data_IF_088318622461
#
_entry.id   IF_088318622461
#
_cell.length_a   1.000
_cell.length_b   1.000
_cell.length_c   1.000
_cell.angle_alpha   90.00
_cell.angle_beta   90.00
_cell.angle_gamma   90.00
#
_symmetry.space_group_name_H-M   'P 1'
#
loop_
_entity.id
_entity.type
_entity.pdbx_description
1 polymer ?
#
# COMPACT_ATOMS: atom_id res chain seq x y z
N UNK A 1 -9.01 -13.78 -7.89
CA UNK A 1 -8.24 -13.07 -7.77
C UNK A 1 -8.22 -11.64 -8.07
N UNK A 2 -8.40 -10.96 -9.06
CA UNK A 2 -8.90 -9.58 -9.21
C UNK A 2 -9.67 -9.56 -8.77
N UNK A 3 -10.86 -9.95 -8.47
CA UNK A 3 -12.07 -9.18 -7.17
C UNK A 3 -11.37 -8.87 -5.83
N UNK A 4 -10.42 -9.96 -5.36
CA UNK A 4 -9.88 -9.38 -3.35
C UNK A 4 -8.68 -8.98 -4.04
N UNK A 5 -7.45 -8.29 -4.98
CA UNK A 5 -6.59 -8.01 -4.95
C UNK A 5 -7.02 -6.31 -5.60
N UNK A 6 -8.04 -6.59 -6.84
CA UNK A 6 -8.41 -5.11 -7.20
C UNK A 6 -7.65 -4.89 -8.10
N UNK A 7 -6.48 -5.65 -8.78
CA UNK A 7 -6.18 -5.27 -9.87
C UNK A 7 -6.08 -6.08 -10.76
N UNK A 8 -5.97 -5.69 -12.17
CA UNK A 8 -5.60 -5.69 -13.43
C UNK A 8 -4.79 -7.13 -13.55
N UNK A 9 -5.64 -8.45 -13.93
CA UNK A 9 -4.46 -9.24 -14.52
C UNK A 9 -3.40 -9.58 -14.88
N UNK A 10 -2.32 -9.79 -14.38
CA UNK A 10 -0.96 -9.65 -14.61
C UNK A 10 -1.14 -10.97 -15.43
N UNK A 11 -0.28 -11.04 -16.67
CA UNK A 11 0.25 -11.39 -17.94
C UNK A 11 0.25 -13.10 -17.22
N UNK A 12 -0.09 -14.13 -17.77
CA UNK A 12 -0.60 -15.59 -17.44
C UNK A 12 1.34 -16.46 -17.53
N UNK A 13 1.85 -16.91 -16.82
CA UNK A 13 3.24 -17.45 -16.62
C UNK A 13 3.78 -18.03 -18.53
N UNK A 14 2.81 -18.69 -18.89
CA UNK A 14 2.59 -19.24 -19.71
C UNK A 14 2.80 -18.73 -20.88
N UNK A 15 2.57 -17.14 -20.94
CA UNK A 15 2.54 -16.50 -22.11
C UNK A 15 3.74 -15.29 -21.51
N UNK A 16 4.62 -15.61 -20.73
CA UNK A 16 6.27 -14.64 -20.49
C UNK A 16 6.93 -15.68 -21.27
N UNK A 17 7.49 -14.51 -21.91
CA UNK A 17 8.37 -14.64 -23.81
C UNK A 17 9.85 -14.39 -22.72
N UNK A 18 10.27 -13.87 -21.24
CA UNK A 18 11.47 -14.27 -21.11
C UNK A 18 11.28 -14.88 -20.15
N UNK A 19 12.71 -15.56 -20.00
CA UNK A 19 13.58 -16.67 -19.12
C UNK A 19 13.73 -16.56 -17.74
N UNK A 20 12.82 -16.63 -16.69
CA UNK A 20 12.55 -16.42 -15.75
C UNK A 20 13.33 -17.69 -14.72
N UNK A 21 13.89 -18.55 -15.00
CA UNK A 21 14.57 -19.45 -14.03
C UNK A 21 16.26 -18.86 -13.98
N UNK A 22 16.60 -17.79 -14.16
CA UNK A 22 18.31 -17.65 -13.77
C UNK A 22 18.53 -17.17 -12.39
N UNK A 23 17.44 -17.34 -11.22
CA UNK A 23 17.63 -16.91 -9.88
C UNK A 23 16.82 -17.49 -9.32
N UNK A 24 17.06 -18.87 -8.93
CA UNK A 24 17.03 -19.65 -7.86
C UNK A 24 18.33 -19.56 -6.66
N UNK A 25 18.48 -19.17 -5.78
CA UNK A 25 19.53 -19.00 -4.49
C UNK A 25 19.29 -17.95 -4.07
N UNK A 26 19.22 -17.77 -2.57
CA UNK A 26 19.92 -19.28 -1.39
C UNK A 26 19.18 -18.88 -0.33
N UNK A 27 19.08 -19.68 0.52
CA UNK A 27 18.27 -19.32 1.89
C UNK A 27 19.18 -18.99 2.71
N UNK A 28 19.48 -17.99 3.71
CA UNK A 28 19.69 -17.55 4.97
C UNK A 28 18.76 -17.99 6.44
N UNK A 29 19.17 -18.82 7.26
CA UNK A 29 18.22 -18.22 8.17
C UNK A 29 18.87 -17.42 9.30
N UNK A 30 18.48 -16.19 9.20
CA UNK A 30 18.24 -15.10 10.52
C UNK A 30 17.18 -15.09 11.06
N UNK A 31 16.80 -15.40 12.30
CA UNK A 31 16.14 -14.22 12.93
C UNK A 31 15.27 -13.31 12.90
N UNK A 32 15.09 -12.55 11.96
CA UNK A 32 14.87 -11.17 11.77
C UNK A 32 13.46 -10.46 11.89
N UNK A 33 13.66 -9.75 12.67
CA UNK A 33 12.05 -8.89 12.90
C UNK A 33 11.25 -8.70 11.69
N UNK A 34 10.16 -9.56 11.90
CA UNK A 34 9.35 -9.50 10.17
C UNK A 34 9.17 -7.90 10.29
N UNK A 35 8.97 -6.77 11.08
CA UNK A 35 9.31 -5.50 10.43
C UNK A 35 10.69 -4.78 11.21
N UNK A 36 11.27 -3.74 9.94
CA UNK A 36 11.96 -3.32 10.36
C UNK A 36 11.97 -1.93 10.38
N UNK A 37 12.66 -1.21 11.74
CA UNK A 37 12.29 0.48 12.00
C UNK A 37 12.99 1.16 10.56
N UNK A 38 13.90 0.72 10.25
CA UNK A 38 14.15 1.48 8.67
C UNK A 38 13.12 1.41 7.70
N UNK A 39 11.98 0.38 7.93
CA UNK A 39 11.24 0.92 6.49
C UNK A 39 10.54 2.16 7.06
N UNK A 40 9.96 2.41 7.82
CA UNK A 40 9.39 3.98 7.87
C UNK A 40 10.48 4.95 7.65
N UNK A 41 11.90 5.20 7.61
CA UNK A 41 12.65 5.58 7.10
C UNK A 41 13.20 5.98 5.87
N UNK A 42 12.28 4.52 5.29
CA UNK A 42 12.46 4.34 3.62
C UNK A 42 11.03 4.98 2.85
N UNK A 43 10.19 4.83 3.41
CA UNK A 43 8.94 5.98 3.38
C UNK A 43 9.06 7.18 3.21
N UNK A 44 9.76 7.99 4.77
CA UNK A 44 10.05 9.39 4.30
C UNK A 44 11.02 9.51 3.25
N UNK A 45 11.84 9.15 3.04
CA UNK A 45 12.80 9.27 1.98
C UNK A 45 11.71 9.39 0.66
N UNK A 46 11.24 8.18 0.73
CA UNK A 46 10.30 8.34 -0.58
C UNK A 46 9.45 9.07 -0.87
N UNK A 47 8.89 9.82 0.17
CA UNK A 47 8.54 11.44 0.41
C UNK A 47 8.88 12.06 0.12
N UNK A 48 10.31 12.46 0.37
CA UNK A 48 10.99 13.16 -0.08
C UNK A 48 11.25 13.85 -1.39
N UNK A 49 11.64 12.98 -2.48
CA UNK A 49 10.80 12.62 -3.38
C UNK A 49 9.96 12.64 -4.67
N UNK A 50 9.05 12.12 -4.09
CA UNK A 50 7.72 12.80 -4.53
C UNK A 50 7.30 14.53 -3.86
N UNK A 51 8.15 15.21 -2.91
CA UNK A 51 7.69 16.37 -2.79
C UNK A 51 8.70 17.77 -3.10
N UNK A 52 10.24 17.07 -3.12
CA UNK A 52 10.49 17.41 -4.84
C UNK A 52 10.22 17.81 -6.08
N UNK A 53 9.80 16.42 -6.60
CA UNK A 53 8.83 16.54 -7.75
C UNK A 53 7.45 17.62 -7.92
N UNK A 54 7.09 17.75 -6.91
CA UNK A 54 5.65 18.66 -7.27
C UNK A 54 6.11 20.06 -6.75
N UNK A 55 7.21 20.28 -6.00
CA UNK A 55 8.00 21.81 -6.03
C UNK A 55 8.70 22.03 -6.88
N UNK A 56 9.26 21.12 -7.83
CA UNK A 56 9.76 21.35 -9.12
C UNK A 56 8.77 21.87 -10.45
N UNK A 57 7.39 20.85 -10.07
CA UNK A 57 6.69 20.85 -11.04
C UNK A 57 6.34 22.34 -11.31
N UNK A 58 5.97 22.98 -9.54
CA UNK A 58 5.22 24.07 -9.42
C UNK A 58 5.85 25.36 -9.82
N UNK A 59 7.05 25.38 -9.66
CA UNK A 59 8.32 26.60 -9.75
C UNK A 59 8.63 26.40 -11.33
N UNK A 60 8.00 25.05 -12.40
CA UNK A 60 8.38 25.59 -14.10
C UNK A 60 6.61 26.48 -14.04
N UNK A 61 5.53 26.52 -13.69
CA UNK A 61 4.33 26.65 -13.91
C UNK A 61 4.21 28.04 -13.89
N UNK A 62 5.00 28.40 -12.56
CA UNK A 62 5.50 29.86 -12.11
C UNK A 62 6.61 31.12 -12.69
N UNK A 63 7.38 30.44 -13.61
CA UNK A 63 8.77 30.71 -14.36
C UNK A 63 8.64 30.69 -15.34
N UNK A 64 7.58 31.46 -16.55
CA UNK A 64 7.67 31.54 -17.86
C UNK A 64 9.15 32.76 -18.32
N UNK A 65 9.72 32.45 -17.52
CA UNK A 65 10.89 33.22 -17.82
C UNK A 65 12.51 33.23 -17.24
N UNK A 66 13.09 31.95 -18.06
CA UNK A 66 14.51 31.54 -18.24
C UNK A 66 14.76 31.35 -16.63
N UNK A 67 14.71 30.12 -16.61
CA UNK A 67 15.65 29.25 -15.84
C UNK A 67 15.67 27.68 -15.99
N UNK A 68 16.70 27.16 -16.02
CA UNK A 68 16.97 25.41 -16.00
C UNK A 68 16.15 24.66 -16.02
N UNK A 69 15.62 24.13 -17.69
CA UNK A 69 14.58 22.88 -18.04
C UNK A 69 15.15 21.53 -17.44
N UNK A 70 16.45 20.98 -16.62
CA UNK A 70 16.95 20.07 -16.02
C UNK A 70 16.00 18.99 -15.48
N UNK A 71 15.82 19.88 -14.38
CA UNK A 71 14.68 19.22 -13.11
C UNK A 71 13.58 17.81 -13.76
N UNK A 72 13.21 18.36 -15.04
CA UNK A 72 12.29 17.96 -15.65
C UNK A 72 12.84 17.02 -16.61
N UNK A 73 13.93 16.93 -16.94
CA UNK A 73 14.43 16.26 -17.92
C UNK A 73 14.04 14.94 -17.78
N UNK A 74 13.93 14.70 -16.79
CA UNK A 74 14.05 12.98 -16.01
C UNK A 74 12.96 12.12 -15.68
N UNK A 75 11.46 13.22 -16.12
CA UNK A 75 10.36 12.24 -16.89
C UNK A 75 10.69 11.51 -17.89
N UNK A 76 10.18 10.35 -17.71
CA UNK A 76 10.22 9.58 -18.67
C UNK A 76 12.00 9.05 -19.67
N UNK A 77 12.76 9.74 -18.93
CA UNK A 77 14.32 9.73 -19.09
C UNK A 77 15.06 9.12 -18.21
N UNK A 78 16.25 8.32 -18.31
CA UNK A 78 16.70 8.09 -17.15
C UNK A 78 16.03 7.22 -16.62
N UNK A 79 15.17 6.06 -16.54
CA UNK A 79 14.14 4.86 -16.38
C UNK A 79 15.62 4.05 -16.11
N UNK A 80 15.51 3.67 -15.03
CA UNK A 80 16.56 2.75 -14.89
C UNK A 80 15.77 1.01 -15.79
N UNK A 81 17.11 0.56 -16.41
CA UNK A 81 17.08 -0.95 -17.11
C UNK A 81 16.72 -1.87 -16.45
N UNK A 82 16.95 -2.06 -14.58
CA UNK A 82 16.38 -3.21 -14.39
C UNK A 82 14.90 -3.08 -13.57
N UNK A 83 14.54 -1.93 -13.85
CA UNK A 83 12.98 -1.88 -13.42
C UNK A 83 12.29 -2.38 -13.37
N UNK A 84 11.95 -2.62 -15.31
CA UNK A 84 10.99 -3.38 -15.51
C UNK A 84 10.95 -5.22 -15.02
N UNK A 85 12.25 -5.01 -14.83
CA UNK A 85 12.88 -6.74 -14.05
C UNK A 85 12.47 -6.36 -12.68
N UNK A 86 12.76 -5.75 -11.74
CA UNK A 86 12.43 -5.42 -10.17
C UNK A 86 10.88 -5.66 -10.31
N UNK A 87 9.98 -4.55 -11.40
CA UNK A 87 8.94 -4.82 -11.33
C UNK A 87 7.90 -6.46 -11.45
N UNK A 88 8.62 -6.76 -12.42
CA UNK A 88 7.75 -7.70 -12.05
C UNK A 88 8.30 -9.61 -11.59
N UNK A 89 9.61 -8.96 -10.64
CA UNK A 89 9.52 -10.17 -9.77
C UNK A 89 8.65 -9.83 -8.30
N UNK A 90 8.44 -8.38 -7.83
CA UNK A 90 7.26 -8.18 -7.00
C UNK A 90 6.02 -8.47 -7.94
N UNK A 91 5.63 -8.81 -8.76
CA UNK A 91 4.36 -9.40 -9.45
C UNK A 91 4.33 -10.68 -9.18
N UNK A 92 5.68 -11.70 -9.55
CA UNK A 92 5.42 -12.98 -9.02
C UNK A 92 5.52 -13.32 -7.89
N UNK A 93 6.05 -12.32 -6.55
CA UNK A 93 5.56 -12.22 -5.29
C UNK A 93 4.25 -12.40 -4.75
N UNK A 94 3.46 -11.50 -5.36
CA UNK A 94 2.17 -10.80 -5.16
C UNK A 94 1.39 -12.13 -5.50
N UNK A 95 1.42 -12.75 -7.13
CA UNK A 95 0.83 -13.98 -7.81
C UNK A 95 1.17 -15.13 -6.69
N UNK A 96 2.13 -15.21 -6.53
CA UNK A 96 2.34 -16.46 -5.18
C UNK A 96 1.84 -16.67 -3.77
N UNK A 97 2.19 -15.15 -3.23
CA UNK A 97 1.15 -15.04 -1.88
C UNK A 97 -0.29 -15.25 -2.41
N UNK A 98 -0.92 -14.83 -3.61
CA UNK A 98 -2.23 -14.86 -3.86
C UNK A 98 -2.94 -16.64 -4.13
N UNK A 99 -2.10 -16.99 -4.61
CA UNK A 99 -1.79 -18.09 -4.68
C UNK A 99 -1.64 -19.30 -3.60
N UNK A 100 -1.19 -19.11 -2.85
CA UNK A 100 -0.52 -19.94 -1.04
C UNK A 100 -1.72 -19.90 -0.37
N UNK A 101 -1.76 -18.63 -0.49
CA UNK A 101 -2.81 -17.83 0.98
C UNK A 101 -3.98 -18.07 0.89
N UNK A 102 -4.41 -17.57 -0.81
CA UNK A 102 -5.58 -17.04 -0.66
C UNK A 102 -6.46 -17.91 -2.36
N UNK A 103 -6.42 -18.83 -2.27
CA UNK A 103 -6.36 -19.87 -3.27
C UNK A 103 -7.64 -21.10 -3.30
N UNK A 104 -7.67 -21.05 -1.62
CA UNK A 104 -9.07 -22.25 -1.16
C UNK A 104 -8.43 -23.35 -0.39
N UNK A 105 -7.20 -23.97 -0.77
CA UNK A 105 -6.93 -24.86 -0.14
C UNK A 105 -7.24 -24.94 1.86
N UNK A 106 -8.21 -24.77 2.06
CA UNK A 106 -8.17 -25.37 3.51
C UNK A 106 -7.47 -26.28 4.08
N UNK A 107 -6.03 -25.87 4.14
CA UNK A 107 -4.93 -26.69 4.96
C UNK A 107 -5.55 -27.33 6.57
N UNK A 108 -5.70 -28.44 7.26
CA UNK A 108 -6.32 -28.79 8.32
C UNK A 108 -5.59 -28.36 9.49
N UNK A 109 -4.13 -27.31 9.12
CA UNK A 109 -3.14 -26.93 10.32
C UNK A 109 -2.92 -25.20 9.61
N UNK A 110 -3.23 -24.69 10.50
CA UNK A 110 -2.57 -22.86 10.39
C UNK A 110 -1.20 -22.96 10.58
N UNK A 111 -0.31 -24.03 10.88
CA UNK A 111 1.31 -24.01 10.75
C UNK A 111 1.29 -23.88 9.58
N UNK A 112 0.96 -24.46 7.98
CA UNK A 112 1.68 -24.56 6.62
C UNK A 112 1.31 -22.44 6.19
N UNK A 113 -0.09 -22.26 6.59
CA UNK A 113 -0.02 -20.79 6.25
C UNK A 113 0.90 -19.78 6.76
N UNK A 114 1.28 -20.37 8.37
CA UNK A 114 2.40 -19.18 8.75
C UNK A 114 3.51 -19.87 8.11
N UNK A 115 4.04 -21.38 8.06
CA UNK A 115 4.71 -21.32 7.05
C UNK A 115 5.25 -20.58 5.96
N UNK A 116 4.36 -20.59 4.58
CA UNK A 116 4.22 -19.96 4.09
C UNK A 116 4.30 -18.92 3.95
N UNK A 117 4.00 -17.89 4.67
CA UNK A 117 4.12 -16.66 5.47
C UNK A 117 5.36 -16.08 5.55
N UNK A 118 6.15 -17.19 6.09
CA UNK A 118 7.75 -16.72 6.47
C UNK A 118 8.46 -16.87 5.29
N UNK A 119 8.08 -17.82 4.56
CA UNK A 119 8.89 -18.46 2.77
C UNK A 119 8.70 -16.68 2.50
N UNK A 120 7.50 -16.23 1.56
CA UNK A 120 7.31 -15.16 1.25
C UNK A 120 7.70 -14.14 1.87
N UNK A 121 7.73 -13.90 3.13
CA UNK A 121 8.37 -12.61 3.58
C UNK A 121 9.87 -12.28 3.36
N UNK A 122 10.94 -14.10 3.69
CA UNK A 122 12.34 -13.76 3.35
C UNK A 122 12.39 -13.34 2.29
N UNK A 123 11.44 -14.12 1.17
CA UNK A 123 12.00 -13.69 -0.62
C UNK A 123 11.57 -12.32 -1.03
N UNK A 124 10.51 -11.69 0.29
CA UNK A 124 10.51 -10.49 -0.65
C UNK A 124 11.52 -9.09 0.66
N UNK A 125 12.05 -9.75 1.28
CA UNK A 125 12.95 -8.98 2.50
C UNK A 125 14.44 -9.52 1.02
N UNK A 126 14.37 -10.36 0.77
CA UNK A 126 15.95 -10.69 0.07
C UNK A 126 15.42 -9.69 -1.26
N UNK A 127 14.28 -9.55 -2.21
CA UNK A 127 14.33 -8.48 -2.95
C UNK A 127 14.77 -7.62 -2.98
N UNK A 128 14.26 -7.11 -1.96
CA UNK A 128 14.58 -5.31 -1.44
C UNK A 128 15.74 -5.00 -0.97
N UNK A 129 16.90 -6.14 -0.66
CA UNK A 129 18.38 -5.90 -0.12
C UNK A 129 19.20 -6.15 -1.14
N UNK A 130 18.32 -6.86 -2.07
CA UNK A 130 19.26 -6.74 -3.66
C UNK A 130 18.70 -5.76 -5.10
N UNK A 131 18.42 -4.66 -4.39
CA UNK A 131 17.88 -3.78 -5.29
C UNK A 131 18.77 -2.74 -5.58
N UNK A 132 19.49 -2.41 -7.05
CA UNK A 132 20.40 -1.96 -6.96
C UNK A 132 20.14 -0.65 -7.00
N UNK A 133 21.19 0.36 -6.56
CA UNK A 133 21.09 1.91 -5.51
C UNK A 133 20.24 2.74 -6.01
N UNK A 134 20.21 3.24 -7.24
CA UNK A 134 19.36 3.59 -8.38
C UNK A 134 17.39 3.41 -8.04
N UNK A 135 17.56 2.31 -8.03
CA UNK A 135 16.02 1.76 -6.94
C UNK A 135 15.86 1.10 -5.82
N UNK A 136 17.10 1.23 -4.90
CA UNK A 136 17.14 0.67 -3.71
C UNK A 136 15.77 1.55 -2.67
N UNK A 137 15.09 0.86 -1.77
CA UNK A 137 13.86 1.47 -1.10
C UNK A 137 14.30 2.60 -0.14
N UNK A 138 15.22 1.62 0.73
CA UNK A 138 16.23 2.81 1.66
C UNK A 138 16.81 3.80 1.94
N UNK A 139 17.47 3.91 0.14
CA UNK A 139 18.31 4.95 0.34
C UNK A 139 17.92 6.13 -0.74
N UNK A 140 18.04 7.33 -0.40
CA UNK A 140 18.43 8.17 -1.14
C UNK A 140 19.14 8.88 -2.38
N UNK A 141 18.47 8.98 -3.53
CA UNK A 141 18.74 9.29 -4.80
C UNK A 141 19.38 10.21 -5.57
N UNK A 142 20.65 10.18 -6.12
CA UNK A 142 20.99 11.46 -7.04
C UNK A 142 19.49 11.72 -7.81
N UNK A 143 19.88 13.23 -8.25
CA UNK A 143 18.83 13.76 -9.12
C UNK A 143 18.75 13.70 -10.37
N UNK A 144 19.03 11.96 -10.99
CA UNK A 144 19.10 11.76 -12.15
C UNK A 144 18.08 11.09 -12.63
N UNK A 145 17.74 9.99 -12.04
CA UNK A 145 16.79 8.81 -12.16
C UNK A 145 14.88 9.57 -12.43
N UNK A 146 14.23 8.86 -13.12
CA UNK A 146 12.79 9.30 -12.97
C UNK A 146 12.04 8.85 -11.70
N UNK A 147 11.89 9.96 -10.52
CA UNK A 147 11.06 9.70 -8.97
C UNK A 147 9.96 8.83 -9.39
N UNK A 148 9.35 8.65 -10.11
CA UNK A 148 7.95 7.77 -10.29
C UNK A 148 8.44 6.29 -9.94
N UNK A 149 9.29 6.01 -10.57
CA UNK A 149 9.90 3.98 -10.58
C UNK A 149 10.17 4.12 -9.42
N UNK A 150 10.90 4.27 -8.36
CA UNK A 150 11.43 4.38 -7.00
C UNK A 150 9.67 4.22 -6.24
N UNK A 151 9.06 5.34 -6.56
CA UNK A 151 8.09 5.62 -5.74
C UNK A 151 7.23 4.46 -6.04
N UNK A 152 6.50 3.80 -7.12
CA UNK A 152 5.97 2.87 -7.55
C UNK A 152 6.33 1.72 -7.09
N UNK A 153 7.83 1.43 -7.27
CA UNK A 153 8.49 0.48 -6.10
C UNK A 153 8.22 -0.04 -5.00
N UNK A 154 8.60 0.83 -4.01
CA UNK A 154 8.20 1.40 -2.64
C UNK A 154 7.04 1.13 -2.54
N UNK A 155 5.66 1.70 -2.88
CA UNK A 155 4.77 1.51 -2.61
C UNK A 155 4.19 0.56 -2.88
N UNK A 156 4.56 -0.04 -4.51
CA UNK A 156 4.17 -1.75 -4.29
C UNK A 156 4.78 -2.90 -3.75
N UNK A 157 6.30 -2.53 -2.74
CA UNK A 157 6.43 -3.42 -1.70
C UNK A 157 5.92 -3.30 -0.68
N UNK A 158 5.27 -1.97 -0.10
CA UNK A 158 4.30 -2.35 1.03
C UNK A 158 2.62 -2.54 0.54
N UNK A 159 2.50 -2.70 -0.05
CA UNK A 159 1.58 -2.86 -0.78
C UNK A 159 1.52 -4.46 -0.31
N UNK A 160 2.75 -5.51 -1.30
CA UNK A 160 2.92 -6.57 -1.27
C UNK A 160 2.71 -7.29 0.30
N UNK A 161 3.52 -6.56 1.58
CA UNK A 161 3.50 -6.91 2.75
C UNK A 161 2.27 -6.72 3.43
N UNK A 162 1.37 -5.97 3.02
CA UNK A 162 0.13 -6.11 3.74
C UNK A 162 -0.99 -6.75 3.04
N UNK A 163 -0.55 -7.34 1.72
CA UNK A 163 -1.32 -8.67 1.27
C UNK A 163 -0.83 -10.25 2.34
N UNK A 164 0.67 -9.78 2.37
CA UNK A 164 1.04 -11.26 3.01
C UNK A 164 0.77 -11.38 4.58
N UNK A 165 0.54 -10.44 5.38
CA UNK A 165 0.38 -10.10 6.39
C UNK A 165 -1.16 -10.12 6.71
N UNK A 166 -1.96 -9.97 5.96
CA UNK A 166 -3.48 -9.59 6.09
C UNK A 166 -4.08 -11.18 6.51
N UNK A 167 -4.18 -12.12 6.55
CA UNK A 167 -4.53 -13.12 6.98
C UNK A 167 -4.18 -12.92 8.50
N UNK A 168 -3.22 -12.88 9.14
CA UNK A 168 -3.09 -12.20 10.55
C UNK A 168 -3.80 -11.29 10.99
N UNK A 169 -4.28 -10.46 10.44
CA UNK A 169 -4.72 -8.87 11.10
C UNK A 169 -6.48 -9.51 11.01
N UNK A 170 -7.15 -10.17 10.34
CA UNK A 170 -8.35 -10.72 10.61
C UNK A 170 -8.13 -11.97 11.29
N UNK A 171 -8.42 -11.63 12.99
CA UNK A 171 -8.03 -12.92 13.97
C UNK A 171 -8.62 -14.41 13.04
N UNK A 172 -7.98 -15.14 13.45
CA UNK A 172 -7.86 -17.03 13.15
C UNK A 172 -7.98 -17.53 14.62
N UNK A 173 -9.07 -17.29 15.15
CA UNK A 173 -9.34 -17.93 16.61
C UNK A 173 -9.10 -19.65 16.47
N UNK A 174 -8.24 -20.10 16.53
CA UNK A 174 -7.87 -21.72 16.92
C UNK A 174 -7.64 -22.12 18.04
N UNK A 175 -8.22 -23.16 18.70
CA UNK A 175 -8.96 -23.38 20.31
C UNK A 175 -7.79 -24.17 20.68
N UNK A 176 -6.48 -24.72 20.31
CA UNK A 176 -5.01 -24.98 20.94
C UNK A 176 -4.23 -24.09 20.21
N UNK A 177 -4.45 -23.08 19.56
CA UNK A 177 -3.54 -22.20 19.78
C UNK A 177 -2.26 -21.90 20.23
N UNK A 178 -0.74 -22.82 19.95
CA UNK A 178 0.66 -22.52 20.79
C UNK A 178 1.03 -20.88 20.95
N UNK A 179 1.01 -20.77 22.62
CA UNK A 179 1.80 -19.16 22.23
C UNK A 179 2.72 -18.54 21.62
N UNK A 180 3.74 -19.66 21.01
CA UNK A 180 4.38 -19.37 19.73
C UNK A 180 3.56 -18.64 18.39
N UNK A 181 2.60 -19.56 18.21
CA UNK A 181 1.69 -18.74 16.96
C UNK A 181 1.24 -17.84 17.33
N UNK A 182 0.38 -17.83 17.82
CA UNK A 182 -0.51 -16.55 18.50
C UNK A 182 1.01 -15.17 18.73
N UNK A 183 1.67 -15.32 19.19
CA UNK A 183 3.10 -14.11 18.76
C UNK A 183 3.42 -13.80 17.24
N UNK A 184 3.84 -15.15 16.47
CA UNK A 184 3.75 -14.92 15.40
C UNK A 184 2.39 -14.44 14.44
N UNK A 185 1.16 -14.36 14.76
CA UNK A 185 0.49 -14.13 14.20
C UNK A 185 0.19 -12.43 14.88
N UNK A 186 -0.09 -12.03 16.13
CA UNK A 186 0.58 -10.74 16.97
C UNK A 186 1.40 -9.60 15.77
N UNK A 187 2.62 -10.54 15.52
CA UNK A 187 3.53 -9.45 15.08
C UNK A 187 3.49 -9.30 13.51
N UNK A 188 2.74 -10.31 12.94
CA UNK A 188 2.66 -10.08 11.42
C UNK A 188 1.52 -9.34 10.99
N UNK A 189 0.54 -9.11 12.04
CA UNK A 189 -0.91 -8.30 11.99
C UNK A 189 -0.03 -6.75 12.18
N UNK A 190 0.92 -6.72 13.49
CA UNK A 190 1.33 -5.60 13.37
C UNK A 190 2.36 -5.02 11.86
N UNK A 191 3.27 -5.84 11.29
CA UNK A 191 4.10 -5.84 10.46
C UNK A 191 2.43 -5.72 9.30
N UNK A 192 1.72 -5.64 9.08
CA UNK A 192 0.37 -5.28 8.13
C UNK A 192 0.08 -4.44 8.49
N UNK A 193 -0.29 -3.39 9.34
CA UNK A 193 -0.54 -2.14 10.07
C UNK A 193 0.87 -1.08 9.54
N UNK A 194 1.91 -1.59 10.01
CA UNK A 194 3.03 -0.86 9.59
C UNK A 194 2.99 -0.61 8.29
N UNK A 195 2.68 -1.43 7.76
CA UNK A 195 3.03 -1.73 5.86
C UNK A 195 1.84 -0.83 5.16
N UNK A 196 0.60 -0.72 6.00
CA UNK A 196 -0.22 0.81 5.91
C UNK A 196 0.62 2.11 5.95
N UNK A 197 0.88 1.91 7.16
CA UNK A 197 1.42 3.32 7.71
C UNK A 197 2.49 3.66 6.97
N UNK A 198 3.68 3.04 5.71
CA UNK A 198 4.74 3.39 5.64
C UNK A 198 4.09 3.59 3.84
N UNK A 199 3.30 3.00 3.47
CA UNK A 199 2.86 2.67 2.13
C UNK A 199 2.08 4.49 2.12
N UNK A 200 1.69 4.84 3.00
CA UNK A 200 1.15 6.22 3.16
C UNK A 200 1.71 7.41 3.55
N UNK A 201 2.84 6.90 4.01
CA UNK A 201 3.95 7.81 4.41
C UNK A 201 4.93 7.85 3.39
N UNK A 202 4.95 7.15 2.54
CA UNK A 202 5.59 7.69 0.68
C UNK A 202 4.75 9.00 0.29
N UNK A 203 3.71 8.98 0.76
CA UNK A 203 2.57 9.53 -0.41
C UNK A 203 2.68 11.31 0.34
N UNK A 204 2.63 12.71 0.08
CA UNK A 204 3.09 13.69 -0.02
C UNK A 204 1.86 14.38 0.76
N UNK A 205 1.77 14.73 1.59
CA UNK A 205 1.31 15.30 2.85
C UNK A 205 -0.45 16.44 2.62
N UNK A 206 -1.50 16.55 2.75
CA UNK A 206 -2.27 17.47 2.25
C UNK A 206 -2.71 17.76 0.47
N UNK A 207 -2.81 16.83 -0.21
CA UNK A 207 -2.60 16.49 -1.68
C UNK A 207 -4.04 17.23 -2.08
N UNK A 208 -3.75 18.47 -2.81
CA UNK A 208 -4.51 18.85 -3.92
C UNK A 208 -5.04 17.57 -5.17
N UNK A 209 -5.82 17.22 -5.82
CA UNK A 209 -6.61 16.48 -6.91
C UNK A 209 -5.28 16.73 -8.06
N UNK A 210 -4.49 17.84 -8.46
CA UNK A 210 -3.93 18.43 -9.33
C UNK A 210 -2.48 17.03 -8.59
N UNK A 211 -2.03 18.18 -7.77
CA UNK A 211 -0.72 17.47 -7.06
C UNK A 211 -0.56 16.03 -6.65
N UNK A 212 -1.77 15.08 -6.69
CA UNK A 212 -1.73 14.05 -6.52
C UNK A 212 -1.49 13.28 -7.62
N UNK A 213 -1.81 13.60 -8.74
CA UNK A 213 -2.01 13.11 -9.89
C UNK A 213 -0.65 13.34 -11.33
N UNK A 214 0.29 14.36 -10.28
CA UNK A 214 1.45 14.42 -10.81
C UNK A 214 2.10 13.19 -11.15
N UNK A 215 2.57 12.79 -9.99
CA UNK A 215 3.61 11.40 -10.04
C UNK A 215 2.99 10.19 -10.52
N UNK A 216 2.00 10.04 -10.01
CA UNK A 216 1.38 8.35 -10.47
C UNK A 216 -0.51 8.52 -10.84
N UNK A 217 -0.69 8.49 -11.58
CA UNK A 217 -2.12 8.37 -12.16
C UNK A 217 -2.94 8.00 -10.98
N UNK A 218 -4.69 8.66 -10.93
CA UNK A 218 -5.43 8.32 -9.99
C UNK A 218 -5.46 7.35 -9.82
N UNK A 219 -6.17 6.30 -10.82
CA UNK A 219 -6.01 4.85 -10.46
C UNK A 219 -5.16 3.79 -9.56
N UNK A 220 -3.72 4.11 -10.10
CA UNK A 220 -2.85 3.42 -9.13
C UNK A 220 -2.70 4.40 -7.49
N UNK A 221 -3.10 5.45 -7.75
CA UNK A 221 -3.21 5.88 -6.14
C UNK A 221 -4.29 5.34 -5.57
N UNK A 222 -5.58 5.01 -5.90
CA UNK A 222 -6.80 4.40 -5.52
C UNK A 222 -6.12 2.56 -4.83
N UNK A 223 -5.49 2.34 -5.91
CA UNK A 223 -5.64 0.79 -5.62
C UNK A 223 -4.37 0.67 -4.34
N UNK A 224 -3.71 1.74 -4.09
CA UNK A 224 -2.81 1.70 -3.15
C UNK A 224 -3.75 2.28 -1.60
N UNK A 225 -3.79 3.37 -1.85
CA UNK A 225 -5.24 4.30 -0.85
C UNK A 225 -5.97 3.33 0.00
N UNK A 226 -6.87 2.52 -1.09
CA UNK A 226 -7.99 2.21 -0.53
C UNK A 226 -7.67 1.18 0.08
N UNK A 227 -6.82 -0.26 -0.03
CA UNK A 227 -6.16 -1.13 0.83
C UNK A 227 -5.43 -0.45 2.10
N UNK A 228 -4.75 0.40 2.05
CA UNK A 228 -3.88 0.86 3.21
C UNK A 228 -5.32 1.17 3.67
N UNK A 229 -6.21 2.24 4.10
CA UNK A 229 -7.16 2.79 4.57
C UNK A 229 -7.93 1.55 5.46
N UNK A 230 -8.11 0.80 4.52
CA UNK A 230 -9.02 -0.70 4.48
C UNK A 230 -7.98 -1.01 6.01
N UNK A 231 -6.69 -1.81 5.81
CA UNK A 231 -6.05 -1.97 7.43
C UNK A 231 -6.20 -1.49 8.39
N UNK A 232 -5.50 -0.06 7.91
CA UNK A 232 -5.77 0.78 9.26
C UNK A 232 -7.24 0.87 10.18
N UNK A 233 -8.44 1.09 9.43
CA UNK A 233 -9.66 1.26 9.89
C UNK A 233 -10.13 -0.07 10.25
N UNK A 234 -9.60 -0.97 10.08
CA UNK A 234 -10.21 -2.52 10.16
C UNK A 234 -9.25 -2.62 11.92
N UNK A 235 -7.93 -2.11 11.77
CA UNK A 235 -7.07 -2.04 13.39
C UNK A 235 -7.87 -1.19 14.24
N UNK A 236 -8.09 -0.28 14.00
CA UNK A 236 -9.09 1.03 14.84
C UNK A 236 -10.30 0.32 15.14
N UNK A 237 -11.07 -0.77 14.44
CA UNK A 237 -12.39 -1.94 14.74
C UNK A 237 -12.02 -2.70 15.45
N UNK A 238 -10.88 -3.61 15.45
CA UNK A 238 -10.20 -4.01 16.24
C UNK A 238 -9.58 -3.61 17.57
N UNK A 239 -9.55 -2.47 17.94
CA UNK A 239 -9.47 -2.14 19.54
C UNK A 239 -7.92 -1.91 19.61
N UNK A 240 -7.35 -1.54 18.45
CA UNK A 240 -5.72 -1.48 18.88
C UNK A 240 -5.24 -2.72 19.24
N UNK A 241 -5.75 -3.74 19.28
CA UNK A 241 -4.94 -5.08 19.97
C UNK A 241 -3.89 -5.07 19.54
N UNK A 242 -3.40 -5.51 18.37
CA UNK A 242 -2.31 -5.35 17.36
C UNK A 242 -1.71 -4.26 18.35
N UNK A 243 -1.29 -3.33 19.02
CA UNK A 243 -0.62 -2.24 19.62
C UNK A 243 -1.30 -1.62 20.68
N UNK A 244 -1.28 -2.84 21.45
CA UNK A 244 -1.68 -2.19 22.76
C UNK A 244 -0.05 -1.42 23.80
N UNK A 245 1.14 -1.88 23.49
CA UNK A 245 1.76 -2.03 23.85
C UNK A 245 3.13 -0.98 23.52
N UNK A 246 2.62 -0.30 22.41
CA UNK A 246 3.38 0.60 21.39
C UNK A 246 2.45 1.97 21.36
N UNK A 247 2.99 2.90 20.99
CA UNK A 247 1.93 4.49 21.29
C UNK A 247 2.29 4.69 19.06
N UNK A 248 1.36 3.94 18.63
CA UNK A 248 0.90 3.94 17.04
C UNK A 248 0.11 4.98 17.09
N UNK A 249 0.11 6.05 16.57
CA UNK A 249 -1.44 6.70 16.18
C UNK A 249 -1.21 6.38 14.90
N UNK A 250 -2.25 5.63 14.44
CA UNK A 250 -2.85 5.91 12.66
C UNK A 250 -3.85 6.44 12.36
N UNK A 251 -3.88 7.57 13.06
CA UNK A 251 -5.21 8.65 12.63
C UNK A 251 -4.64 9.16 11.66
N UNK A 252 -3.37 10.19 11.78
CA UNK A 252 -2.98 10.78 10.75
C UNK A 252 -2.67 10.43 9.85
N UNK A 253 -2.56 9.07 9.28
CA UNK A 253 -2.56 8.21 8.16
C UNK A 253 -4.14 8.22 7.75
N UNK A 254 -4.69 7.90 8.35
CA UNK A 254 -6.21 7.79 8.46
C UNK A 254 -6.53 8.93 7.79
N UNK A 255 -6.18 9.94 8.25
CA UNK A 255 -7.03 11.73 7.70
C UNK A 255 -6.46 11.43 6.06
N UNK A 256 -5.00 11.23 6.01
CA UNK A 256 -4.16 11.66 4.80
C UNK A 256 -4.83 10.64 3.49
N UNK A 257 -5.23 9.34 4.32
CA UNK A 257 -5.52 8.48 3.26
C UNK A 257 -7.18 9.04 2.89
N UNK A 258 -8.45 9.51 3.43
CA UNK A 258 -9.15 10.00 3.39
C UNK A 258 -8.90 11.23 2.62
N UNK A 259 -7.88 12.09 2.52
CA UNK A 259 -7.92 13.48 1.95
C UNK A 259 -7.61 13.04 0.47
N UNK A 260 -7.01 11.97 0.21
CA UNK A 260 -6.50 11.31 -1.17
C UNK A 260 -7.83 10.90 -2.20
N UNK A 261 -8.75 9.56 -1.14
CA UNK A 261 -9.70 9.45 -1.43
C UNK A 261 -10.91 10.98 -2.18
N UNK A 262 -11.14 11.95 -1.12
CA UNK A 262 -11.80 12.86 -1.37
C UNK A 262 -11.27 13.40 -2.81
N UNK A 263 -10.26 13.47 -2.50
CA UNK A 263 -9.33 14.02 -3.69
C UNK A 263 -9.94 13.39 -5.36
N UNK A 264 -10.03 12.28 -5.14
CA UNK A 264 -10.69 11.46 -6.27
C UNK A 264 -11.62 10.94 -6.67
N UNK A 265 -12.43 11.82 -5.88
CA UNK A 265 -14.28 11.36 -5.64
C UNK A 265 -14.76 11.95 -6.79
N UNK A 266 -14.43 12.84 -7.79
CA UNK A 266 -15.21 13.77 -8.37
C UNK A 266 -14.91 13.08 -10.20
N UNK A 267 -13.60 12.80 -10.20
CA UNK A 267 -13.44 11.88 -11.29
C UNK A 267 -13.52 10.38 -11.00
N UNK A 268 -13.83 9.59 -10.35
CA UNK A 268 -13.77 8.38 -9.87
C UNK A 268 -15.03 7.95 -9.02
N UNK A 269 -15.87 7.34 -10.13
CA UNK A 269 -16.93 6.36 -9.09
C UNK A 269 -16.24 5.31 -8.10
N UNK A 270 -15.62 4.85 -8.24
CA UNK A 270 -14.49 4.15 -7.65
C UNK A 270 -14.04 4.27 -6.15
N UNK A 271 -13.50 5.66 -6.66
CA UNK A 271 -13.13 6.51 -4.97
C UNK A 271 -14.04 6.89 -4.03
N UNK A 272 -15.31 7.60 -5.01
CA UNK A 272 -16.54 7.69 -4.73
C UNK A 272 -17.09 7.36 -3.00
N UNK A 273 -17.09 5.34 -3.97
CA UNK A 273 -17.80 4.41 -3.61
C UNK A 273 -16.93 4.30 -2.35
N UNK A 274 -15.54 4.39 -2.47
CA UNK A 274 -14.58 3.55 -1.04
C UNK A 274 -14.51 4.62 -0.14
N UNK A 275 -14.37 6.13 -0.58
CA UNK A 275 -14.59 6.89 0.53
C UNK A 275 -16.02 7.73 1.73
N UNK A 276 -17.23 6.65 0.37
CA UNK A 276 -18.63 6.73 1.17
C UNK A 276 -18.63 5.36 2.32
N UNK A 277 -17.65 4.12 1.90
CA UNK A 277 -17.93 2.93 2.87
C UNK A 277 -16.81 3.57 4.16
N UNK A 278 -15.90 3.99 3.80
CA UNK A 278 -14.76 4.68 5.28
C UNK A 278 -15.04 5.56 5.81
N UNK A 279 -15.91 6.75 5.48
CA UNK A 279 -16.79 7.46 5.90
C UNK A 279 -17.62 6.90 6.84
N UNK A 280 -18.30 5.73 6.58
CA UNK A 280 -19.27 5.37 7.46
C UNK A 280 -18.97 4.82 8.41
N UNK A 281 -17.68 3.77 7.80
CA UNK A 281 -16.83 3.03 9.07
C UNK A 281 -16.15 3.70 10.40
N UNK A 282 -15.70 5.17 9.88
CA UNK A 282 -15.15 6.02 10.82
C UNK A 282 -16.59 6.82 11.99
N UNK A 283 -17.67 6.82 11.47
CA UNK A 283 -18.28 7.20 12.31
C UNK A 283 -18.97 6.37 12.84
N UNK A 284 -18.88 4.98 13.20
CA UNK A 284 -18.94 4.09 13.81
C UNK A 284 -17.84 3.66 15.24
N UNK A 285 -16.54 4.43 14.31
CA UNK A 285 -15.47 4.14 15.07
C UNK A 285 -15.67 5.93 16.07
N UNK A 286 -15.52 6.44 15.42
CA UNK A 286 -16.22 7.67 16.28
C UNK A 286 -17.01 7.75 17.31
N UNK A 287 -17.84 7.49 17.37
CA UNK A 287 -18.91 6.79 18.60
C UNK A 287 -18.52 5.94 19.52
N UNK A 288 -17.85 4.62 18.87
CA UNK A 288 -17.18 3.79 20.14
C UNK A 288 -15.66 4.57 20.67
N UNK A 289 -15.38 5.70 20.48
CA UNK A 289 -14.15 6.38 20.41
C UNK A 289 -14.14 7.99 21.10
N UNK A 290 -14.55 8.59 22.42
CA UNK A 290 -14.55 9.86 22.45
C UNK A 290 -13.30 9.92 22.40
N UNK A 291 -12.26 9.90 22.47
CA UNK A 291 -10.96 10.25 21.97
C UNK A 291 -10.46 10.77 20.53
N UNK A 292 -11.09 10.41 19.79
CA UNK A 292 -10.50 10.49 18.23
C UNK A 292 -11.53 10.88 17.56
N UNK A 293 -11.35 12.71 17.66
CA UNK A 293 -11.59 12.69 16.43
C UNK A 293 -11.52 13.03 15.44
N UNK A 294 -12.34 12.65 14.00
CA UNK A 294 -12.35 12.91 12.66
C UNK A 294 -13.11 13.99 12.47
N UNK A 295 -13.29 15.12 13.25
CA UNK A 295 -13.40 16.70 12.46
C UNK A 295 -13.29 17.64 11.02
N UNK A 296 -12.29 17.11 11.14
CA UNK A 296 -11.13 17.68 9.94
C UNK A 296 -11.51 16.86 8.59
N UNK A 297 -12.16 15.67 8.67
CA UNK A 297 -12.45 14.46 7.55
C UNK A 297 -14.00 15.35 7.23
N UNK A 298 -13.94 15.60 5.96
CA UNK A 298 -15.35 16.18 5.47
C UNK A 298 -16.39 15.47 5.78
N UNK A 299 -17.85 16.00 6.36
CA UNK A 299 -18.82 14.62 6.39
C UNK A 299 -19.55 14.16 4.61
N UNK A 300 -19.17 14.59 3.44
CA UNK A 300 -19.17 14.84 2.11
C UNK A 300 -18.66 14.69 1.43
N UNK A 301 -18.67 14.46 0.27
CA UNK A 301 -17.44 14.40 -1.12
C UNK A 301 -18.43 14.55 -2.22
N UNK A 302 -17.53 15.39 -3.28
CA UNK A 302 -18.51 15.72 -4.55
C UNK A 302 -19.10 14.64 -4.81
N UNK A 303 -20.07 14.76 -5.92
CA UNK A 303 -20.48 13.06 -6.15
C UNK A 303 -20.18 13.39 -7.53
N UNK A 304 -19.45 12.02 -8.19
CA UNK A 304 -18.88 11.96 -9.60
C UNK A 304 -20.02 12.19 -10.45
N UNK A 305 -19.84 12.72 -11.82
CA UNK A 305 -20.32 12.77 -13.06
C UNK A 305 -20.87 11.15 -13.17
N UNK A 306 -22.24 10.73 -13.30
CA UNK A 306 -22.77 9.06 -13.52
C UNK A 306 -22.75 8.64 -12.72
N UNK A 307 -22.32 9.09 -11.26
CA UNK A 307 -23.68 8.15 -9.84
C UNK A 307 -24.82 8.45 -10.20
N UNK A 308 -25.57 6.80 -10.47
CA UNK A 308 -27.03 6.99 -10.62
C UNK A 308 -27.81 7.02 -9.79
N UNK A 309 -29.21 7.09 -9.30
CA UNK A 309 -29.85 5.59 -8.38
C UNK A 309 -29.66 4.76 -8.54
N UNK A 310 -29.24 3.78 -9.45
CA UNK A 310 -28.66 2.39 -9.22
C UNK A 310 -27.76 2.06 -8.40
N UNK A 311 -26.78 3.00 -8.60
CA UNK A 311 -25.76 3.27 -7.78
C UNK A 311 -25.90 3.33 -6.68
N UNK A 312 -26.58 4.30 -6.47
CA UNK A 312 -26.86 4.39 -4.58
C UNK A 312 -27.74 3.17 -4.08
N UNK A 313 -28.39 2.62 -4.37
CA UNK A 313 -29.34 1.57 -4.25
C UNK A 313 -28.25 0.45 -4.30
N UNK A 314 -27.31 -0.26 -5.01
CA UNK A 314 -25.93 -1.18 -4.77
C UNK A 314 -25.26 -0.61 -3.58
N UNK A 315 -25.12 1.01 -3.83
CA UNK A 315 -24.55 1.26 -2.19
C UNK A 315 -25.01 0.72 -0.52
N UNK A 316 -26.29 0.98 -0.87
CA UNK A 316 -27.21 0.99 0.29
C UNK A 316 -27.24 -1.01 0.55
N UNK A 317 -27.59 -1.69 -0.45
CA UNK A 317 -27.48 -3.13 -0.34
C UNK A 317 -26.21 -3.62 0.26
N UNK A 318 -25.64 -2.92 -0.29
CA UNK A 318 -23.79 -3.64 0.62
C UNK A 318 -23.19 -3.58 1.73
N UNK A 319 -23.98 -2.31 2.29
CA UNK A 319 -24.50 -2.33 4.11
C UNK A 319 -25.23 -3.08 4.64
N UNK A 320 -26.42 -3.47 3.73
CA UNK A 320 -26.99 -4.48 4.51
C UNK A 320 -26.82 -5.87 4.72
N UNK A 321 -25.98 -5.97 3.89
CA UNK A 321 -25.57 -7.57 3.52
C UNK A 321 -23.86 -7.71 4.54
#
# INVERSE_FOLDING_TARGET
MAKITGRPKAICFSDITAPTHLYQGLENEASESLFRHDELVAAEQSRSLWLHFLNTSRDLSRSMGAMDRKSIACIGRGISPSYFHHRVLLCRISDRIAAQLYSGTLEDSWATPQRKIRELQRELSSWADNLPEDLAIHNQVPMKTDPRVKVELSMYYYSIQMILYRPCLCEVIFENESSQSREFNRESARACVYAAISLLGVMADNPSAHAAYQLLPFWTLLHYVAPAATVLLLELCLDHQHFTDEHIDPLPNIRKAMAYLWCMTEDSLSAFHAWRIFRLLLSEISCKYEDLSFADIPEEAPQPIGWTIESELSFSRALVS
#
